data_IF_748012734710
#
_entry.id   IF_748012734710
#
_cell.length_a   1.000
_cell.length_b   1.000
_cell.length_c   1.000
_cell.angle_alpha   90.00
_cell.angle_beta   90.00
_cell.angle_gamma   90.00
#
_symmetry.space_group_name_H-M   'P 1'
#
loop_
_entity.id
_entity.type
_entity.pdbx_description
1 polymer ?
#
# COMPACT_ATOMS: atom_id res chain seq x y z
N UNK A 1 -39.19 27.17 -25.73
CA UNK A 1 -39.44 26.69 -24.66
C UNK A 1 -38.03 26.09 -23.99
N UNK A 2 -37.48 26.84 -23.42
CA UNK A 2 -36.35 25.56 -22.55
C UNK A 2 -36.63 24.77 -21.28
N UNK A 3 -36.54 23.89 -21.16
CA UNK A 3 -37.21 22.77 -19.90
C UNK A 3 -36.13 23.19 -19.04
N UNK A 4 -35.48 23.29 -18.18
CA UNK A 4 -34.18 23.21 -17.14
C UNK A 4 -34.86 22.08 -16.52
N UNK A 5 -33.55 20.46 -17.03
CA UNK A 5 -34.28 19.93 -16.35
C UNK A 5 -34.63 19.93 -14.93
N UNK A 6 -34.80 19.18 -13.87
CA UNK A 6 -34.98 19.11 -12.47
C UNK A 6 -33.82 18.92 -11.16
N UNK A 7 -33.64 19.66 -10.85
CA UNK A 7 -32.35 19.47 -9.69
C UNK A 7 -31.95 17.90 -9.33
N UNK A 8 -31.31 16.97 -9.73
CA UNK A 8 -30.80 15.62 -8.80
C UNK A 8 -31.86 15.70 -7.27
N UNK A 9 -32.13 14.71 -7.13
CA UNK A 9 -32.14 14.43 -5.97
C UNK A 9 -31.53 14.39 -4.75
N UNK A 10 -31.15 14.82 -3.68
CA UNK A 10 -30.48 14.75 -2.90
C UNK A 10 -29.75 13.46 -2.40
N UNK A 11 -30.41 12.15 -2.59
CA UNK A 11 -30.20 10.90 -2.18
C UNK A 11 -29.10 10.37 -3.42
N UNK A 12 -29.35 11.54 -4.75
CA UNK A 12 -28.56 10.72 -6.08
C UNK A 12 -27.00 11.45 -6.07
N UNK A 13 -26.92 12.52 -5.61
CA UNK A 13 -25.81 13.43 -5.30
C UNK A 13 -25.04 12.76 -4.20
N UNK A 14 -25.57 12.34 -2.75
CA UNK A 14 -24.74 11.34 -1.93
C UNK A 14 -24.71 9.78 -2.37
N UNK A 15 -24.95 9.10 -3.45
CA UNK A 15 -24.70 7.92 -3.97
C UNK A 15 -23.60 8.51 -4.92
N UNK A 16 -23.28 9.24 -5.75
CA UNK A 16 -22.13 10.16 -6.64
C UNK A 16 -21.04 10.39 -5.83
N UNK A 17 -21.05 10.84 -5.08
CA UNK A 17 -20.29 11.28 -3.97
C UNK A 17 -19.64 10.25 -3.64
N UNK A 18 -20.47 9.12 -3.38
CA UNK A 18 -19.91 8.16 -2.45
C UNK A 18 -19.04 6.48 -3.82
N UNK A 19 -19.75 7.26 -4.89
CA UNK A 19 -19.02 6.04 -6.16
C UNK A 19 -17.73 6.93 -5.94
N UNK A 20 -17.44 8.30 -6.47
CA UNK A 20 -16.21 8.72 -6.60
C UNK A 20 -15.29 8.16 -5.39
N UNK A 21 -15.76 8.67 -4.34
CA UNK A 21 -14.38 7.95 -2.79
C UNK A 21 -14.23 6.39 -3.19
N UNK A 22 -15.04 5.40 -3.37
CA UNK A 22 -15.08 4.05 -3.62
C UNK A 22 -13.83 4.02 -4.88
N UNK A 23 -14.44 4.52 -5.88
CA UNK A 23 -13.27 4.44 -7.24
C UNK A 23 -11.85 4.91 -6.73
N UNK A 24 -12.09 5.70 -5.86
CA UNK A 24 -10.57 6.34 -5.76
C UNK A 24 -9.65 5.42 -4.78
N UNK A 25 -10.61 4.45 -3.74
CA UNK A 25 -10.39 3.95 -2.53
C UNK A 25 -9.79 2.44 -3.17
N UNK A 26 -10.31 1.95 -4.01
CA UNK A 26 -10.22 0.73 -5.45
C UNK A 26 -9.45 1.21 -6.23
N UNK A 27 -9.13 2.27 -6.86
CA UNK A 27 -7.78 2.37 -7.39
C UNK A 27 -6.53 2.29 -6.82
N UNK A 28 -6.37 3.15 -5.47
CA UNK A 28 -5.03 3.00 -4.23
C UNK A 28 -5.15 1.15 -3.93
N UNK A 29 -6.18 0.46 -3.17
CA UNK A 29 -6.31 -0.63 -3.23
C UNK A 29 -5.56 -1.76 -4.01
N UNK A 30 -5.54 -1.59 -5.39
CA UNK A 30 -5.19 -2.38 -6.41
C UNK A 30 -4.18 -1.52 -6.59
N UNK A 31 -3.21 -0.51 -6.46
CA UNK A 31 -2.11 -0.52 -6.66
C UNK A 31 -1.39 -0.71 -4.95
N UNK A 32 -1.60 -0.49 -4.67
CA UNK A 32 -0.82 -1.30 -3.22
C UNK A 32 -0.81 -3.47 -3.28
N UNK A 33 -1.71 -3.49 -4.16
CA UNK A 33 -2.05 -5.09 -4.24
C UNK A 33 -0.95 -5.33 -5.22
N UNK A 34 -0.62 -4.46 -6.18
CA UNK A 34 0.52 -4.72 -7.31
C UNK A 34 1.83 -4.50 -6.79
N UNK A 35 1.89 -3.21 -6.14
CA UNK A 35 3.34 -2.91 -5.28
C UNK A 35 3.78 -3.76 -4.18
N UNK A 36 2.92 -4.76 -3.58
CA UNK A 36 3.18 -5.98 -3.07
C UNK A 36 3.47 -7.03 -3.68
N UNK A 37 3.14 -7.50 -4.67
CA UNK A 37 3.28 -8.63 -5.21
C UNK A 37 4.88 -8.31 -6.01
N UNK A 38 5.26 -7.35 -6.89
CA UNK A 38 6.43 -7.13 -7.34
C UNK A 38 7.67 -6.55 -6.14
N UNK A 39 8.20 -7.71 -5.43
CA UNK A 39 9.43 -7.05 -4.96
C UNK A 39 10.51 -6.03 -5.55
N UNK A 40 10.84 -6.76 -6.83
CA UNK A 40 11.58 -6.00 -7.86
C UNK A 40 11.09 -4.28 -8.34
N UNK A 41 10.03 -3.50 -7.91
CA UNK A 41 9.58 -2.78 -8.21
C UNK A 41 11.10 -1.13 -7.89
N UNK A 42 11.59 -1.18 -8.86
CA UNK A 42 12.85 -0.12 -8.71
C UNK A 42 12.30 1.57 -8.34
N UNK A 43 10.84 1.35 -8.87
CA UNK A 43 10.22 2.95 -8.04
C UNK A 43 9.83 2.77 -6.86
N UNK A 44 10.20 3.02 -6.04
CA UNK A 44 9.18 3.65 -4.96
C UNK A 44 8.67 4.71 -5.29
N UNK A 45 7.58 4.55 -5.54
CA UNK A 45 6.72 5.68 -5.60
C UNK A 45 6.55 7.02 -4.45
N UNK A 46 6.56 7.94 -5.31
CA UNK A 46 6.79 9.31 -4.64
C UNK A 46 5.67 8.88 -3.22
N UNK A 47 6.29 9.17 -2.10
CA UNK A 47 5.48 9.10 -0.74
C UNK A 47 4.61 10.67 -0.92
N UNK A 48 3.88 11.15 -1.42
CA UNK A 48 2.26 11.59 -1.69
C UNK A 48 1.83 11.69 -0.13
N UNK A 49 1.86 12.82 -0.20
CA UNK A 49 0.77 12.94 1.48
C UNK A 49 -0.69 12.24 1.02
N UNK A 50 -1.17 11.08 1.06
CA UNK A 50 -2.20 10.23 1.26
C UNK A 50 -3.33 11.23 2.12
N UNK A 51 -4.00 11.17 1.56
CA UNK A 51 -5.13 11.90 2.36
C UNK A 51 -6.43 11.62 2.08
N UNK A 52 -6.86 10.70 3.22
CA UNK A 52 -8.33 9.76 3.36
C UNK A 52 -9.64 10.28 2.90
N UNK A 53 -10.20 9.99 1.61
CA UNK A 53 -11.08 10.69 1.04
C UNK A 53 -12.39 10.85 2.39
N UNK A 54 -13.27 11.82 2.18
CA UNK A 54 -14.18 11.88 3.64
C UNK A 54 -15.87 12.51 2.84
N UNK A 55 -16.16 10.80 2.97
CA UNK A 55 -17.59 11.45 2.40
C UNK A 55 -18.51 12.25 3.21
N UNK A 56 -19.42 12.92 2.64
CA UNK A 56 -20.22 13.85 2.93
C UNK A 56 -21.69 12.94 3.88
N UNK A 57 -21.87 11.71 4.32
CA UNK A 57 -22.87 11.61 5.17
C UNK A 57 -22.29 9.90 4.97
N UNK A 58 -23.30 8.66 5.73
CA UNK A 58 -23.57 7.47 5.25
C UNK A 58 -23.46 7.05 4.43
N UNK A 59 -22.72 5.80 4.43
CA UNK A 59 -22.79 5.06 3.18
C UNK A 59 -24.72 4.66 2.77
N UNK A 60 -24.62 5.19 1.60
CA UNK A 60 -25.90 4.33 0.66
C UNK A 60 -26.18 2.96 0.79
N UNK A 61 -27.36 2.46 1.02
CA UNK A 61 -27.32 0.69 1.03
C UNK A 61 -27.19 0.08 -0.33
N UNK A 62 -27.13 0.82 -1.46
CA UNK A 62 -27.24 0.29 -2.80
C UNK A 62 -25.71 0.08 -3.09
N UNK A 63 -24.41 0.73 -2.14
CA UNK A 63 -23.46 0.83 -2.76
C UNK A 63 -22.44 -0.15 -1.43
N UNK A 64 -23.23 -0.86 -0.07
CA UNK A 64 -22.98 -1.86 1.25
C UNK A 64 -22.05 -2.75 0.37
N UNK A 65 -22.64 -3.53 -0.55
CA UNK A 65 -21.95 -4.72 -0.73
C UNK A 65 -20.44 -4.35 -1.97
N UNK A 66 -20.32 -3.53 -2.35
CA UNK A 66 -19.19 -3.03 -2.97
C UNK A 66 -18.33 -2.28 -2.05
N UNK A 67 -18.46 -1.79 -0.62
CA UNK A 67 -17.49 -1.86 0.35
C UNK A 67 -17.40 -2.85 1.01
N UNK A 68 -17.99 -3.21 1.01
CA UNK A 68 -17.57 -5.12 1.44
C UNK A 68 -16.69 -5.39 0.94
N UNK A 69 -17.17 -5.64 -0.10
CA UNK A 69 -15.44 -6.15 -1.36
C UNK A 69 -14.02 -5.16 -1.42
N UNK A 70 -14.84 -4.35 -1.38
CA UNK A 70 -13.06 -3.18 -0.66
C UNK A 70 -12.53 -3.63 0.64
N UNK A 71 -13.11 -3.71 1.48
CA UNK A 71 -12.79 -4.01 2.53
C UNK A 71 -11.81 -5.59 2.49
N UNK A 72 -12.55 -5.95 1.99
CA UNK A 72 -12.11 -7.96 2.15
C UNK A 72 -10.28 -7.59 1.13
N UNK A 73 -10.71 -6.53 0.32
CA UNK A 73 -9.17 -6.66 -0.63
C UNK A 73 -8.32 -6.35 0.03
N UNK A 74 -8.62 -4.47 1.18
CA UNK A 74 -8.03 -3.96 1.63
C UNK A 74 -7.66 -5.16 2.97
N UNK A 75 -7.97 -5.52 3.17
CA UNK A 75 -7.65 -6.84 4.26
C UNK A 75 -6.28 -7.69 3.88
N UNK A 76 -7.11 -8.27 2.76
CA UNK A 76 -6.13 -9.59 1.82
C UNK A 76 -4.68 -8.37 1.48
N UNK A 77 -4.57 -7.11 1.14
CA UNK A 77 -3.53 -6.36 0.69
C UNK A 77 -2.59 -6.05 1.91
N UNK A 78 -3.38 -5.99 3.21
CA UNK A 78 -2.72 -5.33 4.50
C UNK A 78 -1.66 -6.50 5.25
N UNK A 79 -2.76 -7.92 4.57
CA UNK A 79 -1.97 -9.48 5.30
C UNK A 79 -0.65 -9.60 4.52
N UNK A 80 -0.58 -9.05 2.92
CA UNK A 80 0.59 -9.09 2.42
C UNK A 80 1.96 -8.17 2.82
N UNK A 81 1.61 -7.24 3.01
CA UNK A 81 1.99 -6.13 3.16
C UNK A 81 3.28 -6.59 4.73
N UNK A 82 1.97 -6.92 5.53
CA UNK A 82 2.74 -7.58 7.19
C UNK A 82 3.80 -8.60 6.58
N UNK A 83 3.24 -9.63 5.87
CA UNK A 83 4.28 -10.36 5.49
C UNK A 83 5.62 -10.24 5.15
N UNK A 84 5.74 -9.47 3.70
CA UNK A 84 6.50 -8.66 2.92
C UNK A 84 7.56 -8.06 4.30
N UNK A 85 7.27 -7.20 4.80
CA UNK A 85 7.42 -6.26 6.19
C UNK A 85 8.48 -7.50 7.08
N UNK A 86 7.82 -9.03 7.98
CA UNK A 86 8.59 -10.01 8.50
C UNK A 86 9.89 -10.15 7.70
N UNK A 87 9.32 -11.01 6.64
CA UNK A 87 10.29 -11.46 5.56
C UNK A 87 11.60 -10.00 5.49
N UNK A 88 11.49 -8.94 5.45
CA UNK A 88 12.55 -8.25 4.97
C UNK A 88 13.54 -7.83 6.26
N UNK A 89 12.43 -7.57 7.43
CA UNK A 89 13.63 -7.82 8.83
C UNK A 89 13.64 -9.03 8.75
N UNK A 90 13.44 -10.05 8.82
CA UNK A 90 14.35 -11.30 9.01
C UNK A 90 15.48 -11.47 8.03
N UNK A 91 15.63 -10.76 6.76
CA UNK A 91 16.55 -10.81 6.07
C UNK A 91 17.42 -10.13 6.03
N UNK A 92 17.22 -9.06 6.53
CA UNK A 92 18.04 -7.90 7.46
C UNK A 92 18.70 -8.16 8.20
N UNK A 93 18.28 -8.82 9.44
CA UNK A 93 18.81 -9.53 10.37
C UNK A 93 19.68 -10.59 9.93
N UNK A 94 19.22 -11.29 9.33
CA UNK A 94 20.74 -12.17 8.96
C UNK A 94 21.68 -11.91 7.98
N UNK A 95 21.62 -10.81 7.30
CA UNK A 95 22.67 -9.91 6.93
C UNK A 95 23.43 -9.76 7.67
N UNK A 96 22.88 -8.66 8.64
CA UNK A 96 23.26 -8.15 9.60
C UNK A 96 24.34 -9.34 10.45
N UNK A 97 24.11 -10.54 10.81
CA UNK A 97 24.48 -11.46 11.24
C UNK A 97 25.69 -11.65 10.65
N UNK A 98 25.72 -11.99 9.37
CA UNK A 98 26.45 -12.63 7.84
C UNK A 98 27.77 -11.79 7.86
N UNK A 99 27.12 -10.78 7.49
CA UNK A 99 28.19 -9.36 7.12
C UNK A 99 28.65 -8.36 8.45
N UNK A 100 29.03 -9.13 9.62
CA UNK A 100 29.57 -9.24 10.87
C UNK A 100 31.24 -9.36 10.17
N UNK A 101 32.05 -8.94 10.68
CA UNK A 101 33.27 -8.54 9.70
C UNK A 101 33.81 -9.38 10.18
N UNK A 102 34.40 -10.73 8.86
CA UNK A 102 35.41 -11.31 9.25
C UNK A 102 36.32 -11.17 9.92
N UNK A 103 36.72 -11.91 11.66
CA UNK A 103 37.53 -11.84 12.49
C UNK A 103 38.86 -11.35 11.70
N UNK A 104 39.64 -10.37 12.09
CA UNK A 104 40.32 -9.18 11.74
C UNK A 104 41.55 -10.12 11.78
N UNK A 105 41.90 -11.27 10.81
CA UNK A 105 42.92 -12.37 10.78
C UNK A 105 44.52 -11.61 10.61
N UNK A 106 45.05 -11.18 11.95
CA UNK A 106 46.02 -10.43 12.41
C UNK A 106 47.00 -10.75 11.02
N UNK A 107 47.13 -10.08 10.32
CA UNK A 107 48.04 -10.60 9.70
C UNK A 107 49.75 -10.29 10.23
N UNK A 108 50.19 -11.46 9.83
CA UNK A 108 51.33 -12.16 10.79
C UNK A 108 52.38 -11.60 9.90
N UNK A 109 53.29 -10.81 9.89
CA UNK A 109 54.42 -10.36 8.50
C UNK A 109 55.64 -11.44 9.52
N UNK A 110 56.32 -12.00 8.85
CA UNK A 110 57.21 -13.28 8.82
C UNK A 110 58.84 -12.33 8.51
N UNK A 111 59.35 -11.93 9.55
CA UNK A 111 60.51 -11.76 8.71
C UNK A 111 61.12 -12.52 8.29
N UNK A 112 62.12 -12.77 7.13
CA UNK A 112 63.09 -13.69 6.94
C UNK A 112 64.58 -12.69 6.20
N UNK A 113 65.03 -12.84 7.59
CA UNK A 113 66.83 -12.20 7.33
C UNK A 113 67.05 -13.94 7.38
N UNK A 114 68.54 -13.49 5.88
CA UNK A 114 68.65 -14.48 5.52
C UNK A 114 70.53 -14.60 5.90
#
# INVERSE_FOLDING_TARGET
MTTTPPPPAAGDELVAAWEEVLDVLERDAHTAAELAGDPRHDGAPALAAWTPPAPGGPVPDVLVDRVRELLELQAAVRADLDRAMVENRGSLADLARTASPTRLRAAAYVDVSA
#
